data_IF_282921160954
#
_entry.id   IF_282921160954
#
_cell.length_a   1.000
_cell.length_b   1.000
_cell.length_c   1.000
_cell.angle_alpha   90.00
_cell.angle_beta   90.00
_cell.angle_gamma   90.00
#
_symmetry.space_group_name_H-M   'P 1'
#
loop_
_entity.id
_entity.type
_entity.pdbx_description
1 polymer ?
#
# COMPACT_ATOMS: atom_id res chain seq x y z
N UNK A 1 -9.47 -1.69 14.74
CA UNK A 1 -10.14 -2.79 15.50
C UNK A 1 -11.47 -3.65 14.03
N UNK A 2 -10.94 -3.50 12.91
CA UNK A 2 -12.10 -3.57 11.95
C UNK A 2 -11.69 -4.85 11.28
N UNK A 3 -10.19 -5.77 11.78
CA UNK A 3 -10.36 -6.93 10.53
C UNK A 3 -9.37 -8.11 11.57
N UNK A 4 -9.07 -8.49 12.88
CA UNK A 4 -8.88 -10.01 13.08
C UNK A 4 -9.71 -10.23 13.33
N UNK A 5 -11.20 -10.43 13.63
CA UNK A 5 -11.72 -11.39 14.10
C UNK A 5 -12.47 -12.13 12.49
N UNK A 6 -11.89 -11.06 11.41
CA UNK A 6 -12.53 -11.94 10.26
C UNK A 6 -11.08 -13.37 9.93
N UNK A 7 -10.16 -12.83 9.70
CA UNK A 7 -9.04 -13.73 9.55
C UNK A 7 -9.04 -14.62 10.24
N UNK A 8 -9.35 -14.86 11.89
CA UNK A 8 -9.10 -15.42 12.99
C UNK A 8 -10.49 -16.55 12.29
N UNK A 9 -11.16 -16.37 12.11
CA UNK A 9 -12.61 -17.22 11.75
C UNK A 9 -12.57 -18.20 10.18
N UNK A 10 -11.96 -17.27 9.77
CA UNK A 10 -11.83 -17.80 8.09
C UNK A 10 -10.46 -18.64 8.20
N UNK A 11 -9.06 -18.89 9.11
CA UNK A 11 -8.52 -19.87 9.12
C UNK A 11 -9.39 -21.26 9.83
N UNK A 12 -10.31 -20.91 10.74
CA UNK A 12 -10.57 -22.04 12.03
C UNK A 12 -10.84 -22.98 11.23
N UNK A 13 -11.34 -22.60 10.09
CA UNK A 13 -12.00 -23.88 9.11
C UNK A 13 -10.75 -24.80 8.06
N UNK A 14 -9.49 -24.09 7.94
CA UNK A 14 -8.09 -24.95 8.14
C UNK A 14 -7.29 -25.87 8.77
N UNK A 15 -7.74 -25.71 10.33
CA UNK A 15 -6.88 -26.28 11.31
C UNK A 15 -4.98 -25.49 11.02
N UNK A 16 -5.21 -24.09 10.35
CA UNK A 16 -4.27 -23.49 10.91
C UNK A 16 -4.37 -22.11 11.86
N UNK A 17 -3.76 -22.19 12.90
CA UNK A 17 -3.21 -20.98 13.77
C UNK A 17 -2.52 -20.29 14.07
N UNK A 18 -3.25 -18.89 14.54
CA UNK A 18 -2.86 -17.68 14.07
C UNK A 18 -2.15 -17.03 15.01
N UNK A 19 -1.31 -16.58 15.54
CA UNK A 19 -0.69 -15.66 16.14
C UNK A 19 -1.49 -14.06 16.76
N UNK A 20 -1.42 -13.26 17.83
CA UNK A 20 -2.24 -12.09 17.84
C UNK A 20 -0.94 -11.48 17.41
N UNK A 21 0.15 -11.55 17.75
CA UNK A 21 0.83 -10.45 16.83
C UNK A 21 1.23 -10.63 15.19
N UNK A 22 0.80 -11.82 14.32
CA UNK A 22 0.58 -11.70 13.42
C UNK A 22 -0.23 -11.18 12.98
N UNK A 23 -1.46 -11.35 13.57
CA UNK A 23 -2.87 -10.70 13.24
C UNK A 23 -2.52 -9.72 13.21
N UNK A 24 -2.36 -8.62 14.74
CA UNK A 24 -2.09 -7.34 14.31
C UNK A 24 -0.42 -6.21 13.52
N UNK A 25 0.35 -7.37 12.75
CA UNK A 25 1.19 -6.69 11.27
C UNK A 25 0.39 -7.49 10.32
N UNK A 26 -0.31 -8.29 10.17
CA UNK A 26 -1.27 -8.25 9.05
C UNK A 26 -2.54 -7.00 9.07
N UNK A 27 -3.21 -6.91 10.14
CA UNK A 27 -4.13 -5.93 10.06
C UNK A 27 -3.34 -4.65 9.93
N UNK A 28 -2.48 -4.13 10.55
CA UNK A 28 -1.31 -2.80 10.23
C UNK A 28 -1.13 -2.72 8.76
N UNK A 29 -0.84 -3.79 8.42
CA UNK A 29 0.06 -4.04 6.75
C UNK A 29 -1.02 -3.24 5.74
N UNK A 30 -1.99 -4.23 5.95
CA UNK A 30 -3.45 -4.03 5.26
C UNK A 30 -3.99 -2.78 5.43
N UNK A 31 -3.55 -2.12 6.23
CA UNK A 31 -4.77 -0.52 6.39
C UNK A 31 -6.18 -0.74 6.18
N UNK A 32 -6.86 -2.33 6.56
CA UNK A 32 -8.16 -2.39 5.99
C UNK A 32 -8.81 -2.94 4.99
N UNK A 33 -7.85 -2.85 4.13
CA UNK A 33 -8.33 -3.04 2.53
C UNK A 33 -8.26 -4.61 2.22
N UNK A 34 -9.46 -4.94 1.86
CA UNK A 34 -9.82 -6.33 1.40
C UNK A 34 -8.93 -7.41 0.40
N UNK A 35 -8.61 -6.10 -0.89
CA UNK A 35 -7.90 -6.67 -1.46
C UNK A 35 -6.21 -7.18 -0.87
N UNK A 36 -5.68 -6.24 -0.24
CA UNK A 36 -4.34 -6.39 0.23
C UNK A 36 -4.53 -7.56 1.46
N UNK A 37 -5.27 -7.29 2.77
CA UNK A 37 -5.33 -8.39 3.74
C UNK A 37 -5.62 -9.91 2.77
N UNK A 38 -6.66 -9.83 1.73
CA UNK A 38 -6.08 -11.11 0.68
C UNK A 38 -5.31 -11.59 0.46
N UNK A 39 -4.15 -10.71 -0.74
CA UNK A 39 -3.05 -10.81 -0.51
C UNK A 39 -2.17 -11.46 -0.38
N UNK A 40 -1.83 -10.67 1.15
CA UNK A 40 -1.11 -11.06 2.62
C UNK A 40 -1.16 -12.20 2.59
N UNK A 41 -2.74 -12.80 3.24
CA UNK A 41 -2.91 -14.08 3.85
C UNK A 41 -2.74 -14.85 2.65
N UNK A 42 -2.93 -15.20 1.68
CA UNK A 42 -2.39 -15.78 0.30
C UNK A 42 -0.87 -16.35 0.04
N UNK A 43 0.01 -15.06 0.24
CA UNK A 43 0.91 -15.25 0.27
C UNK A 43 1.76 -15.84 1.47
N UNK A 44 1.27 -15.57 2.66
CA UNK A 44 1.54 -16.01 3.63
C UNK A 44 1.55 -17.31 3.85
N UNK A 45 0.19 -18.02 4.05
CA UNK A 45 -0.43 -19.29 3.71
C UNK A 45 1.10 -20.34 2.67
N UNK A 46 0.94 -19.34 1.62
CA UNK A 46 2.03 -20.47 0.00
C UNK A 46 3.54 -20.27 0.45
N UNK A 47 3.85 -19.27 1.42
CA UNK A 47 5.27 -19.76 1.86
C UNK A 47 5.44 -20.45 3.75
N UNK A 48 4.57 -20.99 4.24
CA UNK A 48 4.49 -22.10 4.82
C UNK A 48 5.02 -23.22 4.14
N UNK A 49 5.69 -24.09 5.45
CA UNK A 49 6.07 -25.42 4.90
C UNK A 49 4.88 -26.39 5.08
N UNK A 50 4.50 -27.22 4.62
CA UNK A 50 3.44 -28.30 3.99
C UNK A 50 3.22 -28.85 5.94
N UNK A 51 4.16 -28.91 6.73
CA UNK A 51 3.82 -29.25 7.98
C UNK A 51 3.88 -27.91 9.06
N UNK A 52 4.06 -26.90 8.72
CA UNK A 52 3.66 -26.05 9.27
C UNK A 52 2.25 -25.81 9.92
N UNK A 53 1.50 -25.13 10.50
CA UNK A 53 0.17 -25.35 11.03
C UNK A 53 0.05 -24.15 11.97
N UNK A 54 1.19 -23.32 11.99
CA UNK A 54 0.91 -21.95 13.04
C UNK A 54 1.60 -20.42 12.13
N UNK A 55 0.89 -19.77 12.66
CA UNK A 55 0.97 -18.33 11.55
C UNK A 55 1.80 -17.72 12.69
N UNK A 56 3.23 -17.46 12.51
CA UNK A 56 3.47 -16.43 13.56
C UNK A 56 4.12 -15.28 13.09
N UNK A 57 4.65 -14.11 13.73
CA UNK A 57 5.20 -12.48 13.41
C UNK A 57 6.00 -12.94 12.39
N UNK A 58 7.07 -13.93 12.63
CA UNK A 58 8.47 -14.09 12.07
C UNK A 58 7.93 -14.77 10.00
N UNK A 59 6.58 -16.01 10.12
CA UNK A 59 6.01 -16.36 9.24
C UNK A 59 5.96 -15.08 8.28
N UNK A 60 5.15 -14.03 8.79
CA UNK A 60 4.25 -12.89 8.05
C UNK A 60 5.41 -12.05 7.78
N UNK A 61 7.20 -12.07 8.27
CA UNK A 61 7.85 -11.03 7.91
C UNK A 61 8.56 -11.60 6.74
N UNK A 62 9.06 -12.92 6.93
CA UNK A 62 9.78 -13.55 5.62
C UNK A 62 8.50 -13.95 4.48
N UNK A 63 7.14 -13.90 4.73
CA UNK A 63 6.45 -13.93 3.83
C UNK A 63 6.20 -12.17 3.10
N UNK A 64 6.94 -11.04 3.62
CA UNK A 64 6.59 -9.89 3.15
C UNK A 64 7.34 -9.54 1.91
N UNK A 65 8.45 -9.80 1.65
CA UNK A 65 9.27 -9.46 0.33
C UNK A 65 8.14 -10.59 -0.81
N UNK A 66 7.67 -11.11 -0.98
CA UNK A 66 6.70 -11.94 -2.14
C UNK A 66 5.15 -10.89 -2.00
N UNK A 67 4.77 -10.67 -1.08
CA UNK A 67 3.29 -9.73 -0.82
C UNK A 67 3.76 -8.83 -1.05
N UNK A 68 4.89 -7.91 -1.38
CA UNK A 68 5.11 -6.76 -1.91
C UNK A 68 5.30 -6.85 -3.43
N UNK A 69 6.08 -8.24 -3.87
CA UNK A 69 6.02 -8.70 -5.35
C UNK A 69 4.91 -8.66 -5.79
N UNK A 70 3.82 -9.46 -5.42
CA UNK A 70 2.42 -9.56 -5.67
C UNK A 70 1.54 -8.66 -6.00
N UNK A 71 1.57 -7.79 -5.19
CA UNK A 71 1.06 -6.55 -4.73
C UNK A 71 1.55 -5.16 -6.02
N UNK A 72 2.64 -5.41 -5.82
CA UNK A 72 3.72 -4.32 -7.10
C UNK A 72 2.94 -4.60 -8.60
N UNK A 73 2.89 -6.10 -8.50
CA UNK A 73 2.15 -6.41 -10.19
C UNK A 73 1.15 -7.02 -10.25
N UNK A 74 0.52 -7.08 -9.33
CA UNK A 74 -1.15 -7.49 -9.87
C UNK A 74 -2.02 -5.99 -9.54
N UNK A 75 -1.44 -5.37 -8.38
CA UNK A 75 -2.64 -3.86 -7.83
C UNK A 75 -1.88 -2.92 -8.41
N UNK A 76 -0.72 -2.83 -7.33
CA UNK A 76 0.25 -0.99 -7.84
C UNK A 76 0.80 -0.56 -9.40
N UNK A 77 0.92 -1.46 -10.21
CA UNK A 77 1.56 -1.34 -11.53
C UNK A 77 0.21 -0.87 -12.15
N UNK A 78 -0.72 -1.84 -12.08
CA UNK A 78 -2.01 -1.26 -13.11
C UNK A 78 -2.59 0.10 -12.65
N UNK A 79 -2.30 0.64 -10.98
CA UNK A 79 -2.60 1.69 -10.82
C UNK A 79 -1.59 2.81 -11.21
N UNK A 80 -0.77 2.57 -11.31
CA UNK A 80 0.23 3.53 -11.51
C UNK A 80 0.49 3.63 -13.29
N UNK A 81 0.73 2.94 -14.06
CA UNK A 81 1.09 2.54 -15.39
C UNK A 81 0.26 3.32 -15.76
N UNK A 82 -1.36 4.01 -15.95
CA UNK A 82 -2.44 4.45 -16.54
C UNK A 82 -2.39 6.35 -16.48
N UNK A 83 -1.61 6.80 -15.52
CA UNK A 83 -0.91 7.86 -15.53
C UNK A 83 0.07 8.48 -16.15
N UNK A 84 -0.35 9.49 -16.71
CA UNK A 84 0.53 10.43 -17.53
C UNK A 84 1.88 10.77 -17.35
N UNK A 85 3.41 10.77 -18.14
CA UNK A 85 4.55 10.89 -17.99
C UNK A 85 4.66 11.75 -16.64
N UNK A 86 3.96 13.29 -16.62
CA UNK A 86 3.87 14.65 -15.82
C UNK A 86 3.13 13.69 -14.36
N UNK A 87 2.07 13.43 -14.74
CA UNK A 87 1.65 12.99 -13.30
C UNK A 87 2.22 11.47 -12.62
N UNK A 88 3.04 10.93 -13.37
CA UNK A 88 4.03 9.74 -12.55
C UNK A 88 5.49 10.85 -11.88
N UNK A 89 5.90 11.62 -12.28
CA UNK A 89 6.84 12.42 -12.02
C UNK A 89 6.37 13.29 -10.80
N UNK A 90 5.24 13.94 -10.83
CA UNK A 90 4.98 14.69 -9.38
C UNK A 90 4.63 13.30 -8.46
N UNK A 91 3.90 12.49 -8.74
CA UNK A 91 3.26 11.53 -7.75
C UNK A 91 4.71 10.60 -7.19
N UNK A 92 5.66 10.52 -7.96
CA UNK A 92 6.88 10.08 -7.60
C UNK A 92 7.67 11.29 -6.61
N UNK A 93 7.98 12.13 -6.88
CA UNK A 93 8.31 13.21 -6.13
C UNK A 93 7.64 13.79 -4.51
N UNK A 94 6.11 13.10 -4.57
CA UNK A 94 5.34 13.27 -3.27
C UNK A 94 5.79 12.38 -2.65
N UNK A 95 5.32 11.16 -2.95
CA UNK A 95 5.77 9.98 -2.33
C UNK A 95 7.52 9.29 -1.24
N UNK A 96 8.43 10.22 -2.25
CA UNK A 96 9.73 10.73 -2.12
C UNK A 96 9.98 11.40 -0.76
N UNK A 97 9.24 12.75 -1.13
CA UNK A 97 9.00 13.76 0.08
C UNK A 97 8.59 14.04 1.16
N UNK A 98 7.21 13.42 1.10
CA UNK A 98 5.53 13.67 2.10
C UNK A 98 6.04 12.32 2.90
N UNK A 99 6.11 12.52 4.20
CA UNK A 99 5.90 11.56 5.09
C UNK A 99 4.67 10.94 6.03
N UNK A 100 4.87 9.32 5.32
CA UNK A 100 3.31 8.78 5.71
C UNK A 100 2.66 8.85 4.26
N UNK A 101 1.12 8.98 4.49
CA UNK A 101 0.34 8.55 3.39
C UNK A 101 -0.64 9.84 2.85
N UNK A 102 -0.80 10.82 3.98
CA UNK A 102 -1.35 12.03 3.89
C UNK A 102 -0.44 13.50 4.18
N UNK A 103 -0.87 14.12 2.87
CA UNK A 103 -0.67 15.38 2.94
C UNK A 103 -1.55 16.67 2.54
N UNK A 104 -1.18 17.66 2.55
CA UNK A 104 -2.21 19.32 2.50
C UNK A 104 -1.80 19.60 0.87
N UNK A 105 -2.69 20.16 0.38
CA UNK A 105 -1.93 20.98 -1.17
C UNK A 105 -0.62 21.81 -0.75
N UNK A 106 -0.59 22.63 -0.17
CA UNK A 106 0.39 23.68 0.30
C UNK A 106 1.67 22.84 0.68
N UNK A 107 1.84 21.75 1.26
CA UNK A 107 3.02 20.44 1.53
C UNK A 107 3.09 20.35 -0.11
N UNK A 108 2.63 19.36 -0.90
CA UNK A 108 2.54 18.91 -1.72
C UNK A 108 3.02 19.98 -2.95
N UNK A 109 2.76 21.54 -2.74
CA UNK A 109 3.37 22.96 -3.23
C UNK A 109 4.78 22.99 -3.02
N UNK A 110 5.29 22.78 -1.59
CA UNK A 110 6.63 23.04 -0.93
C UNK A 110 7.39 22.07 -1.31
N UNK A 111 7.14 20.96 -1.03
CA UNK A 111 7.83 19.70 -1.44
C UNK A 111 8.05 19.30 -2.75
N UNK A 112 7.30 19.59 -4.20
CA UNK A 112 7.84 19.75 -5.13
C UNK A 112 8.48 20.68 -5.89
N UNK A 113 8.69 21.60 -5.02
CA UNK A 113 8.81 23.31 -5.64
C UNK A 113 8.20 23.54 -7.10
N UNK A 114 6.52 23.28 -7.34
CA UNK A 114 6.24 23.73 -8.32
C UNK A 114 5.03 24.70 -7.84
N UNK A 115 4.58 25.27 -8.62
CA UNK A 115 3.34 26.48 -8.68
C UNK A 115 2.07 25.13 -8.51
N UNK A 116 1.39 26.16 -7.56
CA UNK A 116 -0.17 25.32 -7.31
C UNK A 116 -1.12 25.14 -8.55
N UNK A 117 -0.80 26.50 -9.60
CA UNK A 117 -1.35 26.08 -11.00
C UNK A 117 -0.89 24.85 -11.74
N UNK A 118 0.17 24.10 -11.80
CA UNK A 118 1.03 23.65 -12.11
C UNK A 118 0.77 22.07 -11.56
N UNK A 119 0.82 22.03 -10.40
CA UNK A 119 0.00 20.69 -9.62
C UNK A 119 -1.07 20.38 -9.87
N UNK A 120 -2.36 21.50 -9.71
CA UNK A 120 -3.80 20.96 -9.58
C UNK A 120 -3.71 20.16 -10.99
N UNK A 121 -3.53 20.38 -12.17
CA UNK A 121 -3.96 19.24 -13.05
C UNK A 121 -3.60 17.64 -12.88
N UNK A 122 -2.51 17.59 -12.84
CA UNK A 122 -1.91 16.35 -11.97
C UNK A 122 -2.67 15.48 -10.80
N UNK A 123 -2.76 16.52 -9.86
CA UNK A 123 -3.35 16.03 -8.88
C UNK A 123 -4.89 15.65 -9.23
N UNK A 124 -5.58 16.51 -9.75
CA UNK A 124 -6.97 16.04 -10.42
C UNK A 124 -7.02 14.66 -11.20
N UNK A 125 -5.91 14.23 -12.04
CA UNK A 125 -5.76 13.11 -12.77
C UNK A 125 -5.41 12.08 -11.52
N UNK A 126 -4.67 12.03 -10.84
CA UNK A 126 -4.50 11.30 -9.81
C UNK A 126 -5.72 10.95 -8.35
N UNK A 127 -6.50 11.90 -8.44
CA UNK A 127 -7.36 11.41 -7.24
C UNK A 127 -8.82 11.03 -8.50
N UNK A 128 -8.86 10.95 -9.85
CA UNK A 128 -9.65 10.16 -11.13
C UNK A 128 -9.26 9.27 -11.24
N UNK A 129 -7.87 8.67 -11.26
CA UNK A 129 -7.31 7.40 -11.31
C UNK A 129 -7.28 6.54 -10.00
N UNK A 130 -7.27 6.92 -8.88
CA UNK A 130 -7.60 6.00 -7.61
C UNK A 130 -6.45 5.80 -6.97
N UNK A 131 -5.21 6.98 -7.62
CA UNK A 131 -3.84 6.64 -6.78
C UNK A 131 -4.07 7.29 -5.45
N UNK A 132 -4.74 8.61 -5.79
CA UNK A 132 -4.66 9.88 -4.78
C UNK A 132 -6.40 9.48 -4.09
N UNK A 133 -6.28 9.73 -2.76
CA UNK A 133 -7.68 10.27 -2.12
C UNK A 133 -7.84 11.06 -1.51
N UNK A 134 -9.02 12.11 -1.20
CA UNK A 134 -9.23 13.52 -0.60
C UNK A 134 -10.34 13.06 0.41
N UNK A 135 -9.37 12.59 1.68
CA UNK A 135 -10.03 12.42 3.25
C UNK A 135 -10.98 13.41 3.82
N UNK A 136 -10.48 14.61 3.48
CA UNK A 136 -11.32 16.01 3.82
C UNK A 136 -10.81 17.11 2.54
N UNK A 137 -10.96 18.36 3.18
CA UNK A 137 -11.17 19.67 2.33
C UNK A 137 -9.92 20.47 1.96
N UNK A 138 -9.39 20.24 1.09
CA UNK A 138 -7.88 20.43 1.27
C UNK A 138 -6.54 19.38 1.80
N UNK A 139 -7.00 18.26 1.90
CA UNK A 139 -5.98 17.21 2.04
C UNK A 139 -6.20 16.05 1.36
N UNK A 140 -5.52 15.09 1.47
CA UNK A 140 -5.18 14.22 0.06
C UNK A 140 -4.41 12.95 0.47
N UNK A 141 -4.75 11.91 0.31
CA UNK A 141 -4.19 10.81 0.79
C UNK A 141 -3.34 10.17 -0.41
N UNK A 142 -2.13 9.23 -0.23
CA UNK A 142 -2.43 8.47 -1.11
C UNK A 142 -3.34 7.29 -1.00
N UNK A 143 -3.58 6.24 -1.92
CA UNK A 143 -3.99 5.05 -1.42
C UNK A 143 -4.08 4.31 -0.75
N UNK A 144 -2.91 3.78 -0.36
CA UNK A 144 -2.35 2.77 0.28
C UNK A 144 -1.06 3.29 1.14
N UNK A 145 -0.76 2.60 1.91
CA UNK A 145 0.99 3.20 2.38
C UNK A 145 2.05 1.97 1.69
N UNK A 146 1.67 0.74 1.42
CA UNK A 146 2.33 -0.15 0.64
C UNK A 146 2.48 0.82 -0.93
N UNK A 147 1.36 0.99 -1.10
CA UNK A 147 2.13 1.59 -2.73
C UNK A 147 2.74 2.91 -2.45
N UNK A 148 3.16 3.39 -1.17
CA UNK A 148 4.06 5.19 -1.28
C UNK A 148 5.08 4.05 -0.87
N UNK A 149 5.73 2.76 -0.48
CA UNK A 149 6.92 2.14 -0.52
C UNK A 149 6.74 1.51 -1.60
N UNK A 150 6.13 0.94 -2.31
CA UNK A 150 6.54 0.45 -3.57
C UNK A 150 6.62 2.00 -4.59
N UNK A 151 5.91 3.01 -4.85
CA UNK A 151 6.48 4.18 -5.11
C UNK A 151 8.17 4.73 -4.73
N UNK A 152 8.38 4.82 -3.88
CA UNK A 152 9.66 5.17 -2.98
C UNK A 152 10.75 3.90 -3.91
N UNK A 153 10.56 2.62 -3.77
CA UNK A 153 11.68 1.61 -4.81
C UNK A 153 11.74 1.82 -6.24
N UNK A 154 10.67 2.36 -6.96
CA UNK A 154 10.38 3.00 -8.48
C UNK A 154 11.24 4.01 -8.48
N UNK A 155 11.85 5.15 -7.89
CA UNK A 155 12.21 6.37 -7.98
C UNK A 155 13.94 6.39 -8.10
N UNK A 156 14.42 4.65 -8.03
CA UNK A 156 15.97 4.64 -8.03
C UNK A 156 16.34 4.04 -9.72
N UNK A 157 14.68 4.25 -10.24
CA UNK A 157 15.13 3.35 -11.87
C UNK A 157 15.57 4.89 -12.99
N UNK A 158 14.96 6.07 -12.38
CA UNK A 158 14.85 7.08 -12.87
C UNK A 158 16.13 8.19 -12.98
N UNK A 159 17.08 7.58 -12.07
CA UNK A 159 17.84 8.45 -11.60
C UNK A 159 19.32 8.19 -12.34
#
# INVERSE_FOLDING_TARGET
MLNSGYIERKLKETGIKIEENAVSLIASKSEGHPYVLVSMCYAIIDSMAENEKKITEETVKTALPKIYNDLAKDFFAPMFHPLTPKAKEVLLTLARSISGKEFSFSEAVNRTNKEANYLSPYIKEMLRKGVLNKPERGRYAFFHILFVEYLRGRGEDII
#
